data_IF_709151144027
#
_entry.id   IF_709151144027
#
_cell.length_a   1.000
_cell.length_b   1.000
_cell.length_c   1.000
_cell.angle_alpha   90.00
_cell.angle_beta   90.00
_cell.angle_gamma   90.00
#
_symmetry.space_group_name_H-M   'P 1'
#
loop_
_entity.id
_entity.type
_entity.pdbx_description
1 polymer ?
#
# COMPACT_ATOMS: atom_id res chain seq x y z
N UNK A 1 -20.10 6.86 -10.44
CA UNK A 1 -18.82 6.74 -10.64
C UNK A 1 -18.71 5.41 -10.03
N UNK A 2 -17.69 4.32 -10.21
CA UNK A 2 -17.49 3.30 -9.06
C UNK A 2 -16.24 3.78 -8.45
N UNK A 3 -15.96 3.01 -7.59
CA UNK A 3 -14.71 3.22 -6.65
C UNK A 3 -13.88 2.39 -7.19
N UNK A 4 -13.47 1.83 -7.80
CA UNK A 4 -12.14 1.08 -8.78
C UNK A 4 -11.82 2.50 -9.32
N UNK A 5 -12.54 2.95 -9.75
CA UNK A 5 -12.68 4.27 -11.06
C UNK A 5 -12.19 5.39 -10.73
N UNK A 6 -12.44 5.73 -9.14
CA UNK A 6 -12.00 7.02 -8.13
C UNK A 6 -10.42 6.14 -8.10
N UNK A 7 -10.44 5.41 -7.56
CA UNK A 7 -9.15 4.99 -7.27
C UNK A 7 -7.96 4.98 -7.99
N UNK A 8 -8.15 4.36 -9.88
CA UNK A 8 -7.50 4.22 -10.29
C UNK A 8 -7.21 5.88 -10.51
N UNK A 9 -8.13 7.09 -11.10
CA UNK A 9 -7.88 8.29 -11.24
C UNK A 9 -6.60 8.94 -10.29
N UNK A 10 -6.89 8.63 -8.79
CA UNK A 10 -6.37 9.27 -8.01
C UNK A 10 -4.65 8.79 -7.88
N UNK A 11 -4.72 7.59 -8.38
CA UNK A 11 -3.44 6.93 -7.65
C UNK A 11 -3.22 6.08 -6.74
N UNK A 12 -4.36 5.93 -6.20
CA UNK A 12 -4.71 4.92 -4.66
C UNK A 12 -5.07 3.45 -4.94
N UNK A 13 -4.97 2.85 -4.01
CA UNK A 13 -5.91 1.69 -3.74
C UNK A 13 -7.16 1.42 -3.46
N UNK A 14 -8.37 0.84 -3.79
CA UNK A 14 -9.61 0.92 -4.01
C UNK A 14 -9.99 0.45 -2.24
N UNK A 15 -9.11 0.02 -1.57
CA UNK A 15 -9.15 0.27 -0.01
C UNK A 15 -9.28 1.03 0.43
N UNK A 16 -8.30 2.38 -0.08
CA UNK A 16 -7.95 3.51 0.36
C UNK A 16 -8.91 4.48 0.09
N UNK A 17 -9.90 4.57 -1.18
CA UNK A 17 -11.17 5.13 -1.69
C UNK A 17 -11.84 4.19 -0.59
N UNK A 18 -12.45 2.94 -0.40
CA UNK A 18 -13.32 2.66 0.24
C UNK A 18 -13.38 3.09 2.02
N UNK A 19 -11.60 3.37 2.70
CA UNK A 19 -12.19 3.79 3.95
C UNK A 19 -12.14 5.66 3.93
N UNK A 20 -11.80 6.17 2.68
CA UNK A 20 -11.90 7.43 3.03
C UNK A 20 -13.74 7.45 2.73
N UNK A 21 -14.72 6.43 1.89
CA UNK A 21 -15.60 6.89 1.72
C UNK A 21 -16.78 6.13 3.25
N UNK A 22 -16.08 5.68 4.31
CA UNK A 22 -16.73 4.91 5.30
C UNK A 22 -16.25 6.39 6.43
N UNK A 23 -15.13 7.03 6.47
CA UNK A 23 -14.84 8.10 7.01
C UNK A 23 -15.93 9.41 6.77
N UNK A 24 -16.14 9.79 5.04
CA UNK A 24 -17.68 10.96 4.76
C UNK A 24 -19.16 9.78 5.46
N UNK A 25 -19.16 8.75 5.68
CA UNK A 25 -19.97 8.24 5.86
C UNK A 25 -21.03 7.97 4.30
N UNK A 26 -20.29 7.65 3.03
CA UNK A 26 -20.70 6.96 2.32
C UNK A 26 -20.79 5.50 2.17
N UNK A 27 -22.41 5.36 1.59
CA UNK A 27 -22.49 4.24 1.85
C UNK A 27 -21.39 3.11 0.10
N UNK A 28 -20.22 2.88 0.67
CA UNK A 28 -19.77 2.24 -0.41
C UNK A 28 -19.08 0.62 0.11
N UNK A 29 -19.57 -0.40 -0.08
CA UNK A 29 -19.05 -1.87 0.60
C UNK A 29 -17.86 -2.24 -0.46
N UNK A 30 -18.02 -2.12 -1.55
CA UNK A 30 -17.00 -2.88 -2.41
C UNK A 30 -16.34 -2.13 -3.46
N UNK A 31 -15.57 -2.45 -4.47
CA UNK A 31 -14.68 -1.81 -5.56
C UNK A 31 -16.09 -1.66 -6.57
N UNK A 32 -16.62 -2.07 -6.84
CA UNK A 32 -17.46 -2.04 -8.08
C UNK A 32 -19.11 -0.79 -7.60
N UNK A 33 -18.94 -0.66 -5.94
CA UNK A 33 -20.09 -0.02 -5.71
C UNK A 33 -19.69 1.25 -6.49
N UNK A 34 -20.90 2.13 -7.00
CA UNK A 34 -21.36 3.05 -7.90
C UNK A 34 -21.88 4.07 -6.67
N UNK A 35 -21.17 5.34 -6.60
CA UNK A 35 -21.25 6.84 -6.44
C UNK A 35 -21.81 7.84 -6.82
N UNK A 36 -22.61 8.84 -6.54
CA UNK A 36 -22.68 9.75 -7.29
C UNK A 36 -21.65 11.10 -7.35
N UNK A 37 -21.91 11.77 -8.22
CA UNK A 37 -21.06 12.59 -8.92
C UNK A 37 -20.40 13.49 -7.95
N UNK A 38 -20.73 13.74 -6.49
CA UNK A 38 -21.08 14.69 -5.14
C UNK A 38 -20.00 14.01 -4.53
N UNK A 39 -20.60 12.90 -4.29
CA UNK A 39 -19.55 11.77 -2.91
C UNK A 39 -18.33 11.60 -4.24
N UNK A 40 -18.74 11.15 -5.33
CA UNK A 40 -16.94 11.43 -5.99
C UNK A 40 -16.05 12.20 -6.31
N UNK A 41 -16.66 13.10 -6.11
CA UNK A 41 -15.45 14.73 -6.04
C UNK A 41 -15.06 14.49 -4.68
N UNK A 42 -16.00 14.54 -3.62
CA UNK A 42 -15.14 14.57 -2.32
C UNK A 42 -14.40 13.43 -1.67
N UNK A 43 -15.00 12.31 -1.96
CA UNK A 43 -13.59 11.23 -2.35
C UNK A 43 -12.51 11.22 -3.35
N UNK A 44 -12.29 11.84 -4.05
CA UNK A 44 -11.57 12.02 -4.64
C UNK A 44 -10.34 13.53 -3.88
N UNK A 45 -10.95 14.18 -3.22
CA UNK A 45 -10.51 15.36 -2.52
C UNK A 45 -9.93 14.83 -1.23
N UNK A 46 -10.62 13.88 -0.73
CA UNK A 46 -10.46 12.97 0.81
C UNK A 46 -9.02 12.16 0.50
N UNK A 47 -8.97 11.48 -0.23
CA UNK A 47 -7.81 10.49 -0.67
C UNK A 47 -6.69 11.45 -1.59
N UNK A 48 -6.63 12.37 -2.06
CA UNK A 48 -5.72 13.06 -2.29
C UNK A 48 -4.66 13.61 -1.62
N UNK A 49 -5.55 14.43 -0.35
CA UNK A 49 -5.11 14.90 1.10
C UNK A 49 -4.22 13.16 2.02
N UNK A 50 -4.75 12.12 1.60
CA UNK A 50 -3.89 11.23 2.21
C UNK A 50 -3.01 10.56 1.47
N UNK A 51 -2.77 10.99 0.15
CA UNK A 51 -1.77 9.49 -0.46
C UNK A 51 -0.68 10.28 -0.72
N UNK A 52 -0.42 11.35 -0.12
CA UNK A 52 0.95 11.67 0.11
C UNK A 52 1.54 10.90 1.24
N UNK A 53 1.18 11.22 2.45
CA UNK A 53 1.51 10.01 3.60
C UNK A 53 1.29 8.70 3.22
N UNK A 54 0.57 8.21 2.65
CA UNK A 54 0.73 6.82 2.52
C UNK A 54 1.38 5.90 1.69
N UNK A 55 1.98 7.01 0.29
CA UNK A 55 2.67 6.66 -0.26
C UNK A 55 4.22 6.26 0.03
N UNK A 56 4.52 7.81 1.43
CA UNK A 56 5.80 7.58 2.18
C UNK A 56 6.15 6.50 3.12
N UNK A 57 4.95 6.12 4.02
CA UNK A 57 5.13 5.12 4.94
C UNK A 57 5.28 3.55 4.00
N UNK A 58 4.37 3.45 3.00
CA UNK A 58 4.67 1.99 1.95
C UNK A 58 5.80 1.81 1.37
N UNK A 59 6.62 2.51 1.51
CA UNK A 59 7.60 2.87 0.95
C UNK A 59 8.61 3.05 1.74
N UNK A 60 8.63 3.18 2.85
CA UNK A 60 9.62 2.85 4.33
C UNK A 60 9.43 1.10 4.74
N UNK A 61 8.19 0.85 4.52
CA UNK A 61 7.79 -0.78 4.78
C UNK A 61 8.55 -1.49 4.11
N UNK A 62 8.50 -1.56 2.46
CA UNK A 62 9.03 -2.29 1.64
C UNK A 62 10.57 -2.29 1.65
N UNK A 63 11.34 -1.03 1.81
CA UNK A 63 12.89 -0.94 2.57
C UNK A 63 13.54 -1.72 3.64
N UNK A 64 12.30 -1.56 4.39
CA UNK A 64 12.71 -2.44 5.81
C UNK A 64 12.65 -3.89 5.58
N UNK A 65 11.08 -4.16 4.77
CA UNK A 65 11.13 -5.99 4.54
C UNK A 65 12.50 -6.35 3.63
N UNK A 66 12.85 -5.37 2.58
CA UNK A 66 13.85 -6.21 1.76
C UNK A 66 15.24 -5.56 2.77
N UNK A 67 15.49 -5.04 3.75
CA UNK A 67 16.55 -4.88 4.37
C UNK A 67 16.59 -6.41 5.39
N UNK A 68 15.80 -6.26 5.73
CA UNK A 68 15.47 -8.10 6.90
C UNK A 68 15.79 -8.83 5.84
N UNK A 69 15.28 -9.20 4.79
CA UNK A 69 15.44 -10.04 3.63
C UNK A 69 16.93 -10.40 3.23
N UNK A 70 17.65 -9.17 3.23
CA UNK A 70 19.24 -9.04 2.73
C UNK A 70 19.74 -9.65 3.77
N UNK A 71 19.16 -9.39 4.81
CA UNK A 71 20.16 -9.36 6.25
C UNK A 71 20.33 -10.74 6.68
N UNK A 72 18.81 -11.82 6.52
CA UNK A 72 19.16 -12.85 6.34
C UNK A 72 19.64 -13.50 5.07
N UNK A 73 19.57 -13.05 3.87
CA UNK A 73 20.28 -14.41 2.97
C UNK A 73 21.99 -13.62 3.10
N UNK A 74 22.15 -12.85 3.63
CA UNK A 74 24.02 -12.39 4.06
C UNK A 74 24.22 -13.49 5.41
N UNK A 75 23.52 -13.25 6.25
CA UNK A 75 23.91 -14.38 7.72
C UNK A 75 24.14 -15.79 6.73
N UNK A 76 22.83 -16.25 6.03
CA UNK A 76 22.82 -17.65 5.65
C UNK A 76 24.37 -17.78 4.61
N UNK A 77 24.77 -16.78 3.78
CA UNK A 77 25.47 -16.98 3.10
C UNK A 77 26.96 -17.12 3.83
N UNK A 78 27.17 -16.50 4.60
CA UNK A 78 28.35 -16.54 5.95
C UNK A 78 28.35 -17.77 6.84
N UNK A 79 27.51 -18.21 6.75
CA UNK A 79 27.27 -19.50 7.77
C UNK A 79 27.88 -20.57 6.99
N UNK A 80 27.52 -20.40 5.61
CA UNK A 80 28.30 -21.51 4.85
C UNK A 80 29.29 -21.40 3.81
N UNK A 81 29.47 -20.26 4.29
CA UNK A 81 31.46 -19.70 3.49
C UNK A 81 31.76 -20.48 5.15
N UNK A 82 32.01 -19.87 6.31
CA UNK A 82 32.02 -20.48 7.46
C UNK A 82 32.39 -21.90 8.06
N UNK A 83 31.23 -22.68 7.35
CA UNK A 83 31.87 -24.12 7.58
C UNK A 83 32.41 -24.43 5.98
N UNK A 84 32.42 -24.15 5.38
CA UNK A 84 33.14 -24.71 3.94
C UNK A 84 34.39 -24.06 4.32
N UNK A 85 34.95 -22.92 5.35
CA UNK A 85 36.09 -22.89 5.39
C UNK A 85 37.13 -23.84 6.64
N UNK A 86 36.02 -24.22 7.65
CA UNK A 86 36.08 -25.53 8.54
C UNK A 86 36.32 -26.85 7.99
N UNK A 87 35.85 -27.12 6.63
CA UNK A 87 36.40 -28.24 6.32
C UNK A 87 37.72 -28.07 5.29
N UNK A 88 37.98 -27.01 4.75
CA UNK A 88 39.29 -26.99 4.48
C UNK A 88 40.71 -26.87 4.77
#
# INVERSE_FOLDING_TARGET
>A
MRIYEIARESGVTSVEVLKAAEAAGIEATNAISSVDDGEAAALKAAVSKDAGASRVAKRAEKRNLAAELNAKFFAEQRAKLEKHLEIA
#
